data_IF_877270891369
#
_entry.id   IF_877270891369
#
_cell.length_a   1.000
_cell.length_b   1.000
_cell.length_c   1.000
_cell.angle_alpha   90.00
_cell.angle_beta   90.00
_cell.angle_gamma   90.00
#
_symmetry.space_group_name_H-M   'P 1'
#
loop_
_entity.id
_entity.type
_entity.pdbx_description
1 polymer ?
#
# COMPACT_ATOMS: atom_id res chain seq x y z
N UNK A 1 38.14 8.07 20.99
CA UNK A 1 37.32 7.64 20.77
C UNK A 1 35.63 8.84 21.24
N UNK A 2 35.35 9.88 20.16
CA UNK A 2 34.58 10.38 20.57
C UNK A 2 33.40 10.34 19.51
N UNK A 3 32.47 9.89 20.16
CA UNK A 3 30.98 10.07 20.06
C UNK A 3 30.44 10.97 19.53
N UNK A 4 30.07 11.21 18.32
CA UNK A 4 29.55 12.61 17.74
C UNK A 4 27.79 12.36 18.06
N UNK A 5 27.34 13.04 18.67
CA UNK A 5 25.84 13.64 19.20
C UNK A 5 25.35 13.97 17.75
N UNK A 6 24.49 12.89 17.13
CA UNK A 6 23.64 13.39 16.06
C UNK A 6 22.89 13.81 16.70
N UNK A 7 22.33 15.06 15.81
CA UNK A 7 21.07 15.78 16.76
C UNK A 7 19.79 15.16 16.62
N UNK A 8 18.98 14.38 17.75
CA UNK A 8 17.75 13.99 17.95
C UNK A 8 17.35 14.98 18.14
N UNK A 9 16.60 15.80 17.19
CA UNK A 9 15.29 16.48 17.11
C UNK A 9 14.04 15.73 17.18
N UNK A 10 13.72 15.66 18.47
CA UNK A 10 12.57 15.12 18.96
C UNK A 10 11.43 15.62 18.44
N UNK A 11 11.04 15.05 17.07
CA UNK A 11 9.56 15.07 16.89
C UNK A 11 8.63 14.36 17.55
N UNK A 12 7.59 15.22 17.89
CA UNK A 12 6.48 15.26 19.15
C UNK A 12 5.73 14.61 18.96
N UNK A 13 5.82 13.61 17.48
CA UNK A 13 4.58 12.64 16.96
C UNK A 13 5.81 12.09 16.37
N UNK A 14 5.70 10.14 16.58
CA UNK A 14 6.58 9.29 16.02
C UNK A 14 6.43 8.82 14.79
N UNK A 15 6.10 10.35 13.64
CA UNK A 15 6.45 10.68 12.36
C UNK A 15 7.76 10.50 11.66
N UNK A 16 8.14 9.56 11.15
CA UNK A 16 9.78 10.35 10.36
C UNK A 16 9.24 11.03 9.36
N UNK A 17 10.10 12.04 8.68
CA UNK A 17 9.36 12.47 7.31
C UNK A 17 10.09 11.51 6.36
N UNK A 18 9.26 12.27 4.61
CA UNK A 18 10.07 11.25 4.18
C UNK A 18 11.27 10.99 3.49
N UNK A 19 12.14 12.23 3.70
CA UNK A 19 13.50 12.57 3.55
C UNK A 19 14.14 11.76 4.33
N UNK A 20 14.00 11.60 5.34
CA UNK A 20 14.21 10.49 6.86
C UNK A 20 14.36 9.29 6.25
N UNK A 21 12.99 8.94 5.75
CA UNK A 21 12.48 7.76 5.59
C UNK A 21 13.82 6.97 4.38
N UNK A 22 13.28 7.73 3.15
CA UNK A 22 14.40 7.65 2.19
C UNK A 22 15.96 7.66 2.20
N UNK A 23 16.50 8.25 3.61
CA UNK A 23 17.66 8.29 3.75
C UNK A 23 18.21 6.93 4.75
N UNK A 24 17.30 6.73 5.73
CA UNK A 24 17.26 5.19 6.31
C UNK A 24 17.48 4.04 5.37
N UNK A 25 17.13 4.08 4.64
CA UNK A 25 16.41 2.76 3.49
C UNK A 25 18.14 2.85 2.20
N UNK A 26 18.63 4.03 2.26
CA UNK A 26 19.93 3.81 1.49
C UNK A 26 20.86 3.69 1.96
N UNK A 27 20.90 3.33 3.03
CA UNK A 27 22.26 2.66 4.17
C UNK A 27 22.54 1.19 3.95
N UNK A 28 24.13 0.70 3.57
CA UNK A 28 24.26 0.06 3.37
C UNK A 28 23.52 -1.70 4.31
N UNK A 29 23.21 -1.35 5.25
CA UNK A 29 22.85 -2.29 6.04
C UNK A 29 21.48 -2.58 6.27
N UNK A 30 20.54 -1.81 6.13
CA UNK A 30 19.12 -1.74 5.79
C UNK A 30 18.52 -1.68 4.87
N UNK A 31 19.48 -1.91 3.29
CA UNK A 31 18.57 -1.57 2.18
C UNK A 31 17.71 -3.00 1.70
N UNK A 32 16.58 -2.31 1.31
CA UNK A 32 15.51 -3.30 0.73
C UNK A 32 16.28 -4.49 -0.05
N UNK A 33 16.01 -5.84 -0.07
CA UNK A 33 16.13 -6.25 -0.82
C UNK A 33 15.11 -6.98 -2.07
N UNK A 34 15.33 -6.40 -3.58
CA UNK A 34 14.35 -6.50 -4.83
C UNK A 34 14.09 -8.11 -4.91
N UNK A 35 13.48 -8.70 -4.11
CA UNK A 35 13.35 -10.35 -4.25
C UNK A 35 11.78 -10.65 -4.68
N UNK A 36 10.84 -9.51 -5.00
CA UNK A 36 9.69 -9.67 -5.28
C UNK A 36 9.72 -10.22 -6.24
N UNK A 37 9.04 -11.76 -6.76
CA UNK A 37 8.77 -12.06 -7.51
C UNK A 37 7.48 -11.75 -8.45
N UNK A 38 7.03 -11.80 -10.20
CA UNK A 38 5.93 -12.06 -10.48
C UNK A 38 4.24 -12.35 -9.93
N UNK A 39 4.85 -13.28 -9.34
CA UNK A 39 3.49 -14.21 -8.84
C UNK A 39 3.73 -13.27 -7.36
N UNK A 40 4.40 -12.60 -6.64
CA UNK A 40 4.23 -12.19 -5.28
C UNK A 40 3.50 -10.56 -5.54
N UNK A 41 4.15 -10.36 -6.63
CA UNK A 41 3.43 -8.93 -7.34
C UNK A 41 1.72 -9.07 -7.34
N UNK A 42 1.66 -9.93 -8.61
CA UNK A 42 0.30 -10.44 -8.86
C UNK A 42 -0.66 -10.50 -7.15
N UNK A 43 -0.51 -11.16 -6.94
CA UNK A 43 -0.73 -11.49 -5.60
C UNK A 43 -1.13 -10.43 -4.36
N UNK A 44 -0.13 -9.75 -4.09
CA UNK A 44 -0.09 -8.25 -3.66
C UNK A 44 -0.81 -7.55 -3.98
N UNK A 45 -1.33 -7.48 -5.13
CA UNK A 45 -2.36 -6.40 -6.52
C UNK A 45 -3.61 -6.83 -5.93
N UNK A 46 -4.02 -8.19 -6.28
CA UNK A 46 -5.44 -9.00 -5.70
C UNK A 46 -5.59 -8.83 -4.25
N UNK A 47 -4.58 -8.79 -3.47
CA UNK A 47 -5.10 -8.34 -2.23
C UNK A 47 -5.83 -7.49 -1.90
N UNK A 48 -4.80 -6.07 -2.19
CA UNK A 48 -4.95 -4.79 -2.11
C UNK A 48 -6.45 -4.47 -2.35
N UNK A 49 -6.71 -4.97 -4.14
CA UNK A 49 -7.69 -4.74 -4.92
C UNK A 49 -9.45 -5.18 -3.78
N UNK A 50 -8.90 -6.49 -3.33
CA UNK A 50 -10.33 -7.01 -2.49
C UNK A 50 -10.14 -6.54 -1.10
N UNK A 51 -9.47 -6.32 -0.50
CA UNK A 51 -9.40 -5.44 0.94
C UNK A 51 -9.75 -4.06 0.87
N UNK A 52 -9.36 -3.22 0.27
CA UNK A 52 -9.38 -1.68 0.26
C UNK A 52 -10.99 -1.28 -0.57
N UNK A 53 -11.14 -2.39 -2.04
CA UNK A 53 -12.12 -2.16 -2.88
C UNK A 53 -13.03 -2.95 -3.15
N UNK A 54 -13.13 -3.86 -3.40
CA UNK A 54 -14.58 -4.99 -3.21
C UNK A 54 -15.20 -4.69 -2.14
N UNK A 55 -14.61 -4.72 -0.91
CA UNK A 55 -15.89 -5.17 0.30
C UNK A 55 -16.36 -3.88 0.54
N UNK A 56 -16.06 -2.55 0.69
CA UNK A 56 -16.76 -0.95 0.83
C UNK A 56 -17.32 -0.62 -0.02
N UNK A 57 -17.33 -0.93 -1.95
CA UNK A 57 -18.09 -0.39 -2.58
C UNK A 57 -19.03 -1.30 -3.00
N UNK A 58 -18.66 -2.33 -3.38
CA UNK A 58 -19.65 -3.08 -3.95
C UNK A 58 -20.85 -4.03 -3.23
N UNK A 59 -20.93 -3.54 -1.38
CA UNK A 59 -22.29 -4.07 -0.94
C UNK A 59 -23.43 -2.91 -1.02
N UNK A 60 -22.73 -1.79 -1.32
CA UNK A 60 -23.56 -0.51 -1.23
C UNK A 60 -23.89 -0.35 -3.00
N UNK A 61 -22.96 -0.86 -4.08
CA UNK A 61 -23.56 -0.59 -5.20
C UNK A 61 -24.34 -2.09 -5.31
N UNK A 62 -24.18 -2.90 -4.43
CA UNK A 62 -24.96 -4.13 -5.02
C UNK A 62 -26.88 -3.87 -4.58
N UNK A 63 -27.15 -3.32 -3.25
CA UNK A 63 -28.20 -2.62 -2.94
C UNK A 63 -28.80 -1.85 -3.40
N UNK A 64 -28.11 -0.78 -3.80
CA UNK A 64 -28.57 0.62 -4.34
C UNK A 64 -28.68 0.42 -5.41
N UNK A 65 -27.78 0.12 -6.44
CA UNK A 65 -27.88 0.99 -7.98
C UNK A 65 -28.48 -0.43 -8.90
N UNK A 66 -27.62 -1.38 -8.12
CA UNK A 66 -27.17 -2.65 -9.85
C UNK A 66 -28.00 -3.99 -9.31
N UNK A 67 -28.27 -4.59 -8.48
CA UNK A 67 -29.05 -5.40 -7.76
C UNK A 67 -28.30 -6.63 -8.48
N UNK A 68 -29.08 -7.55 -8.21
CA UNK A 68 -28.40 -8.85 -9.19
C UNK A 68 -27.46 -8.58 -10.29
N UNK A 69 -27.54 -7.89 -11.10
CA UNK A 69 -27.05 -7.42 -12.14
C UNK A 69 -25.61 -6.88 -12.04
N UNK A 70 -24.99 -6.79 -10.53
CA UNK A 70 -24.08 -6.07 -10.46
C UNK A 70 -22.34 -7.14 -11.07
N UNK A 71 -22.25 -8.02 -10.90
CA UNK A 71 -21.66 -8.65 -12.07
C UNK A 71 -21.39 -8.13 -13.23
N UNK A 72 -21.90 -8.03 -13.95
CA UNK A 72 -22.41 -7.33 -15.53
C UNK A 72 -21.72 -5.99 -15.81
N UNK A 73 -22.00 -5.34 -14.36
CA UNK A 73 -21.48 -3.90 -14.10
C UNK A 73 -19.89 -4.19 -13.75
N UNK A 74 -19.59 -4.82 -13.17
CA UNK A 74 -17.99 -5.30 -12.81
C UNK A 74 -17.01 -6.36 -14.33
N UNK A 75 -17.80 -6.82 -15.33
CA UNK A 75 -17.38 -7.15 -16.81
C UNK A 75 -17.18 -6.02 -17.32
N UNK A 76 -18.17 -5.06 -17.54
CA UNK A 76 -18.09 -4.14 -17.75
C UNK A 76 -16.87 -2.86 -17.64
N UNK A 77 -16.57 -2.65 -16.39
CA UNK A 77 -15.62 -2.32 -15.70
C UNK A 77 -14.04 -2.63 -15.88
N UNK A 78 -14.21 -3.87 -15.91
CA UNK A 78 -12.70 -4.72 -15.84
C UNK A 78 -12.60 -4.54 -17.42
N UNK A 79 -13.11 -4.13 -18.55
CA UNK A 79 -12.97 -4.29 -20.10
C UNK A 79 -12.63 -3.08 -20.48
N UNK A 80 -13.60 -2.20 -20.05
CA UNK A 80 -14.00 -0.61 -20.54
C UNK A 80 -12.55 0.50 -19.74
#
# INVERSE_FOLDING_TARGET
MAQEPGTRTANRRRLKSVEQSISDTDEPGTRLRKDLNWWDLTVFGVSVVIGAGIFTVTASTAANLTGPAISVSFIFAAIA
#
